data_IF_462729737918
#
_entry.id   IF_462729737918
#
_cell.length_a   1.000
_cell.length_b   1.000
_cell.length_c   1.000
_cell.angle_alpha   90.00
_cell.angle_beta   90.00
_cell.angle_gamma   90.00
#
_symmetry.space_group_name_H-M   'P 1'
#
loop_
_entity.id
_entity.type
_entity.pdbx_description
1 polymer ?
#
# COMPACT_ATOMS: atom_id res chain seq x y z
N UNK A 1 17.67 24.17 -19.38
CA UNK A 1 16.49 22.77 -19.87
C UNK A 1 17.40 21.64 -18.71
N UNK A 2 15.96 21.07 -17.91
CA UNK A 2 16.53 19.89 -17.35
C UNK A 2 16.16 18.93 -18.01
N UNK A 3 16.90 17.88 -18.42
CA UNK A 3 16.92 16.82 -19.30
C UNK A 3 16.04 16.37 -18.65
N UNK A 4 14.96 15.54 -19.22
CA UNK A 4 14.07 14.68 -19.23
C UNK A 4 14.43 13.54 -18.82
N UNK A 5 15.62 13.33 -19.59
CA UNK A 5 16.12 12.22 -19.42
C UNK A 5 17.11 11.51 -18.41
N UNK A 6 17.30 12.29 -17.71
CA UNK A 6 17.91 12.29 -16.15
C UNK A 6 17.13 11.98 -15.16
N UNK A 7 15.70 12.85 -14.87
CA UNK A 7 14.45 12.33 -14.05
C UNK A 7 14.24 10.86 -14.28
N UNK A 8 14.14 10.25 -15.57
CA UNK A 8 13.77 9.07 -15.76
C UNK A 8 14.73 8.44 -15.28
N UNK A 9 15.93 8.07 -15.96
CA UNK A 9 17.26 7.46 -14.84
C UNK A 9 17.28 7.32 -13.82
N UNK A 10 17.08 8.35 -12.61
CA UNK A 10 16.83 8.62 -11.40
C UNK A 10 15.36 7.85 -10.79
N UNK A 11 14.23 7.85 -11.60
CA UNK A 11 13.21 7.41 -11.47
C UNK A 11 12.97 5.77 -11.36
N UNK A 12 13.31 5.62 -13.19
CA UNK A 12 13.13 4.03 -13.04
C UNK A 12 13.80 2.97 -12.40
N UNK A 13 14.26 3.07 -11.63
CA UNK A 13 14.68 1.87 -10.21
C UNK A 13 13.64 2.21 -9.30
N UNK A 14 13.53 3.38 -9.01
CA UNK A 14 12.12 3.40 -8.12
C UNK A 14 10.86 2.94 -8.13
N UNK A 15 10.62 3.03 -9.57
CA UNK A 15 9.24 2.59 -10.53
C UNK A 15 9.43 1.39 -10.24
N UNK A 16 11.00 0.83 -10.76
CA UNK A 16 10.61 -1.29 -10.42
C UNK A 16 10.66 -1.60 -9.71
N UNK A 17 11.10 -0.82 -8.18
CA UNK A 17 11.09 -1.74 -7.16
C UNK A 17 9.70 -1.58 -6.37
N UNK A 18 8.71 -0.81 -7.00
CA UNK A 18 7.70 -0.53 -6.75
C UNK A 18 6.47 -1.10 -7.12
N UNK A 19 6.50 -1.81 -8.64
CA UNK A 19 6.21 -2.63 -9.25
C UNK A 19 6.57 -4.00 -8.84
N UNK A 20 7.56 -4.41 -8.44
CA UNK A 20 7.97 -5.66 -7.81
C UNK A 20 7.28 -6.06 -6.32
N UNK A 21 6.96 -4.66 -5.51
CA UNK A 21 5.96 -4.81 -4.78
C UNK A 21 5.26 -5.12 -4.36
N UNK A 22 4.28 -4.42 -6.00
CA UNK A 22 2.77 -4.50 -5.67
C UNK A 22 2.43 -5.66 -6.30
N UNK A 23 3.47 -6.59 -7.08
CA UNK A 23 3.14 -7.93 -8.16
C UNK A 23 2.50 -8.86 -6.99
N UNK A 24 2.53 -8.50 -5.97
CA UNK A 24 2.05 -9.84 -5.21
C UNK A 24 0.57 -9.76 -5.13
N UNK A 25 0.20 -8.87 -5.14
CA UNK A 25 -1.55 -8.87 -5.20
C UNK A 25 -2.21 -9.04 -6.31
N UNK A 26 -2.12 -8.82 -7.79
CA UNK A 26 -2.39 -9.71 -8.86
C UNK A 26 -1.95 -11.34 -8.95
N UNK A 27 -0.67 -11.34 -8.23
CA UNK A 27 -0.28 -12.77 -8.21
C UNK A 27 -1.01 -13.71 -7.36
N UNK A 28 -1.66 -13.16 -6.24
CA UNK A 28 -2.34 -13.35 -5.56
C UNK A 28 -3.75 -13.59 -6.34
N UNK A 29 -4.44 -12.74 -7.08
CA UNK A 29 -5.52 -12.89 -7.13
C UNK A 29 -5.73 -13.91 -8.56
N UNK A 30 -4.99 -13.50 -9.20
CA UNK A 30 -4.82 -14.70 -10.55
C UNK A 30 -4.97 -15.85 -9.75
N UNK A 31 -4.01 -16.37 -8.86
CA UNK A 31 -4.15 -17.82 -8.30
C UNK A 31 -5.60 -17.97 -7.36
N UNK A 32 -5.77 -17.48 -6.88
CA UNK A 32 -7.56 -17.19 -6.59
C UNK A 32 -8.77 -17.60 -7.03
N UNK A 33 -8.26 -17.06 -8.32
CA UNK A 33 -9.28 -16.88 -9.51
C UNK A 33 -9.26 -18.24 -9.95
N UNK A 34 -8.55 -19.27 -9.56
CA UNK A 34 -8.32 -20.55 -10.17
C UNK A 34 -8.68 -21.58 -8.65
N UNK A 35 -9.21 -20.86 -7.83
CA UNK A 35 -9.79 -22.36 -7.03
C UNK A 35 -11.30 -22.81 -7.10
N UNK A 36 -11.60 -23.99 -6.26
CA UNK A 36 -12.85 -24.98 -6.63
C UNK A 36 -13.95 -23.72 -6.78
N UNK A 37 -14.20 -22.58 -6.18
CA UNK A 37 -15.16 -21.24 -5.95
C UNK A 37 -13.90 -19.90 -5.80
N UNK A 38 -14.12 -19.68 -6.91
CA UNK A 38 -12.91 -18.47 -7.53
C UNK A 38 -13.85 -17.03 -6.65
N UNK A 39 -15.43 -16.87 -6.61
CA UNK A 39 -15.90 -15.93 -6.55
C UNK A 39 -15.70 -15.78 -4.56
N UNK A 40 -16.08 -16.85 -4.07
CA UNK A 40 -16.57 -16.69 -2.39
C UNK A 40 -14.72 -16.42 -1.91
N UNK A 41 -13.45 -17.35 -2.40
CA UNK A 41 -12.30 -17.25 -2.66
C UNK A 41 -11.43 -16.26 -2.02
N UNK A 42 -12.06 -15.44 -3.79
CA UNK A 42 -11.12 -13.95 -3.91
C UNK A 42 -11.89 -13.33 -2.93
N UNK A 43 -13.50 -13.50 -2.79
CA UNK A 43 -14.16 -12.48 -1.81
C UNK A 43 -13.21 -12.67 -0.37
N UNK A 44 -14.05 -13.83 0.42
CA UNK A 44 -12.96 -13.86 1.45
C UNK A 44 -11.60 -13.49 1.66
N UNK A 45 -10.59 -13.58 0.89
CA UNK A 45 -9.30 -13.38 0.94
C UNK A 45 -9.03 -12.19 0.91
N UNK A 46 -10.16 -11.09 0.04
CA UNK A 46 -9.91 -9.64 0.07
C UNK A 46 -10.56 -9.21 1.83
N UNK A 47 -11.35 -9.94 1.92
CA UNK A 47 -12.11 -8.85 3.10
C UNK A 47 -10.89 -9.27 4.56
N UNK A 48 -10.20 -10.68 4.37
CA UNK A 48 -9.68 -11.28 5.58
C UNK A 48 -8.23 -10.47 5.02
N UNK A 49 -7.87 -10.12 3.92
CA UNK A 49 -6.88 -9.46 3.88
C UNK A 49 -6.44 -7.80 4.36
N UNK A 50 -7.60 -7.50 3.95
CA UNK A 50 -8.49 -5.81 4.76
C UNK A 50 -8.22 -5.66 5.95
N UNK A 51 -8.49 -6.76 6.89
CA UNK A 51 -8.82 -6.90 8.65
C UNK A 51 -7.13 -6.96 8.75
N UNK A 52 -6.65 -7.80 8.06
CA UNK A 52 -4.96 -8.33 8.47
C UNK A 52 -4.22 -6.75 8.23
N UNK A 53 -4.66 -6.14 6.97
CA UNK A 53 -3.93 -4.65 6.55
C UNK A 53 -3.73 -3.72 7.76
N UNK A 54 -5.48 -3.44 8.38
CA UNK A 54 -5.94 -3.06 9.22
C UNK A 54 -4.34 -2.96 10.85
N UNK A 55 -4.40 -4.06 11.15
CA UNK A 55 -3.52 -4.72 12.16
C UNK A 55 -1.85 -4.69 11.47
N UNK A 56 -1.54 -5.11 10.31
CA UNK A 56 -0.18 -4.77 10.54
C UNK A 56 0.33 -3.25 9.84
N UNK A 57 -0.47 -2.20 9.64
CA UNK A 57 -0.24 -1.17 9.00
C UNK A 57 0.41 -0.08 9.96
N UNK A 58 0.05 -0.51 11.60
CA UNK A 58 0.83 0.63 12.68
C UNK A 58 2.57 0.01 12.55
N UNK A 59 2.78 -1.32 11.77
CA UNK A 59 4.32 -2.02 12.09
C UNK A 59 5.11 -1.43 11.00
N UNK A 60 4.47 -1.17 9.66
CA UNK A 60 5.07 -0.29 8.59
C UNK A 60 6.13 0.62 8.56
N UNK A 61 5.97 1.49 9.82
CA UNK A 61 6.54 2.62 10.14
C UNK A 61 7.82 2.28 10.41
N UNK A 62 8.04 1.51 11.25
CA UNK A 62 9.01 0.68 12.16
C UNK A 62 10.26 0.61 11.19
N UNK A 63 10.47 0.67 10.28
CA UNK A 63 11.42 0.32 9.07
C UNK A 63 11.97 2.38 8.99
N UNK A 64 11.35 3.29 9.11
CA UNK A 64 11.47 4.54 9.31
C UNK A 64 11.93 4.83 10.29
N UNK A 65 11.73 4.41 11.67
CA UNK A 65 12.08 4.55 13.24
C UNK A 65 13.81 3.86 12.90
N UNK A 66 13.68 3.18 13.15
CA UNK A 66 14.81 2.25 12.88
C UNK A 66 15.83 3.06 12.18
N UNK A 67 15.84 3.31 11.18
CA UNK A 67 16.41 4.12 10.32
C UNK A 67 16.99 5.42 10.72
N UNK A 68 15.44 6.01 10.89
CA UNK A 68 15.79 7.27 11.52
C UNK A 68 17.09 7.37 13.11
N UNK A 69 16.59 6.23 14.22
CA UNK A 69 16.98 6.22 15.45
C UNK A 69 18.98 5.92 15.21
N UNK A 70 18.95 4.96 14.07
CA UNK A 70 20.58 4.58 13.73
C UNK A 70 21.19 5.27 13.17
N UNK A 71 20.81 6.57 12.14
CA UNK A 71 21.33 7.64 11.63
C UNK A 71 21.76 8.71 12.69
N UNK A 72 21.11 8.67 14.03
CA UNK A 72 21.23 9.07 15.21
C UNK A 72 22.21 9.00 16.10
N UNK A 73 22.71 7.81 15.69
CA UNK A 73 24.01 6.98 16.43
C UNK A 73 23.48 6.14 17.59
N UNK A 74 21.79 6.39 17.46
CA UNK A 74 20.78 5.08 18.49
C UNK A 74 21.29 3.91 18.76
N UNK A 75 20.76 3.22 19.43
CA UNK A 75 20.85 2.18 19.67
C UNK A 75 20.18 1.43 19.07
N UNK A 76 19.87 0.20 18.36
CA UNK A 76 18.89 -0.80 17.69
C UNK A 76 18.18 -1.32 18.60
N UNK A 77 18.47 -1.59 19.97
CA UNK A 77 17.95 -2.67 20.96
C UNK A 77 16.56 -2.03 21.56
N UNK A 78 16.26 -0.97 21.50
CA UNK A 78 14.95 -0.56 21.46
C UNK A 78 14.01 -0.66 21.41
N UNK A 79 14.39 -0.27 19.87
CA UNK A 79 13.26 -0.20 18.26
C UNK A 79 12.93 -1.81 18.03
N UNK A 80 14.27 -2.83 18.35
CA UNK A 80 13.90 -3.89 18.16
C UNK A 80 12.87 -4.60 19.17
N UNK A 81 13.19 -4.12 20.55
CA UNK A 81 12.04 -4.42 21.49
C UNK A 81 10.67 -3.73 21.23
N UNK A 82 10.26 -2.38 21.09
CA UNK A 82 9.41 -2.24 20.33
C UNK A 82 8.24 -2.94 19.30
N UNK A 83 9.61 -2.84 18.32
CA UNK A 83 8.93 -3.67 17.00
C UNK A 83 8.22 -5.38 17.39
N UNK A 84 9.18 -6.02 17.86
CA UNK A 84 8.74 -7.22 18.15
C UNK A 84 7.48 -7.54 19.51
N UNK A 85 7.17 -6.39 20.64
CA UNK A 85 6.25 -6.47 20.90
C UNK A 85 5.12 -5.89 20.35
N UNK A 86 5.32 -4.75 19.79
CA UNK A 86 3.91 -4.61 19.11
C UNK A 86 3.74 -5.34 17.85
N UNK A 87 4.35 -5.92 17.31
CA UNK A 87 3.82 -7.18 16.37
C UNK A 87 3.34 -8.59 17.14
N UNK A 88 4.43 -8.97 18.08
CA UNK A 88 3.50 -9.67 18.55
C UNK A 88 2.10 -9.71 19.21
N UNK A 89 1.83 -8.23 20.05
CA UNK A 89 0.72 -7.92 20.23
C UNK A 89 -0.83 -8.03 19.80
N UNK A 90 0.01 -7.43 17.65
CA UNK A 90 -1.03 -7.44 16.74
C UNK A 90 -1.15 -8.94 16.34
N UNK A 91 -0.12 -9.20 16.12
CA UNK A 91 -0.28 -10.92 15.75
C UNK A 91 -1.40 -11.89 16.98
N UNK A 92 -1.29 -11.66 18.11
CA UNK A 92 -2.33 -11.88 18.90
C UNK A 92 -3.54 -11.40 18.81
N UNK A 93 -3.65 -10.35 18.54
CA UNK A 93 -5.26 -9.86 17.94
C UNK A 93 -5.57 -10.82 16.90
N UNK A 94 -4.21 -10.73 15.76
CA UNK A 94 -5.56 -11.39 14.50
C UNK A 94 -5.33 -13.16 14.94
N UNK A 95 -4.77 -13.53 15.82
CA UNK A 95 -5.04 -15.10 16.19
C UNK A 95 -6.26 -15.24 17.26
N UNK A 96 -6.38 -14.38 17.98
CA UNK A 96 -7.83 -14.22 18.49
C UNK A 96 -8.93 -14.17 17.77
N UNK A 97 -8.86 -12.97 16.10
CA UNK A 97 -9.90 -13.07 15.43
C UNK A 97 -9.56 -14.45 14.35
N UNK A 98 -8.27 -15.10 14.32
CA UNK A 98 -8.40 -16.46 13.57
C UNK A 98 -9.01 -17.38 14.45
N UNK A 99 -9.07 -17.82 15.50
CA UNK A 99 -9.29 -19.06 16.23
C UNK A 99 -10.66 -19.02 17.14
N UNK A 100 -11.22 -17.48 17.50
CA UNK A 100 -12.25 -17.82 18.00
C UNK A 100 -13.59 -16.96 18.09
N UNK A 101 -14.71 -16.81 18.77
CA UNK A 101 -16.03 -16.06 17.96
C UNK A 101 -15.70 -14.66 17.72
N UNK A 102 -14.48 -14.13 18.45
CA UNK A 102 -14.37 -12.35 17.67
C UNK A 102 -13.72 -12.60 16.11
N UNK A 103 -13.58 -13.57 15.42
CA UNK A 103 -13.53 -13.44 14.11
C UNK A 103 -15.10 -13.92 13.53
N UNK A 104 -16.38 -14.45 14.25
CA UNK A 104 -17.64 -13.90 13.42
C UNK A 104 -18.05 -12.64 13.56
N UNK A 105 -17.89 -11.80 14.68
CA UNK A 105 -18.32 -10.47 14.98
C UNK A 105 -17.52 -9.65 14.25
N UNK A 106 -16.43 -9.91 13.98
CA UNK A 106 -15.84 -8.95 12.93
C UNK A 106 -15.82 -9.06 11.56
N UNK A 107 -16.11 -10.30 10.92
CA UNK A 107 -16.13 -10.59 9.73
C UNK A 107 -18.13 -10.32 9.30
N UNK A 108 -18.76 -10.99 10.03
CA UNK A 108 -20.36 -11.19 9.91
C UNK A 108 -20.84 -9.61 10.85
N UNK A 109 -20.54 -9.40 11.69
CA UNK A 109 -21.23 -7.57 12.21
C UNK A 109 -20.08 -6.79 11.85
N UNK A 110 -18.75 -6.69 11.84
CA UNK A 110 -18.03 -5.40 11.63
C UNK A 110 -17.96 -4.95 10.15
N UNK A 111 -17.58 -5.98 9.44
CA UNK A 111 -17.46 -5.96 8.03
C UNK A 111 -18.98 -6.21 7.12
N UNK A 112 -19.78 -7.57 7.42
CA UNK A 112 -20.92 -7.82 7.34
C UNK A 112 -21.12 -8.76 5.74
N UNK A 113 -19.82 -9.48 5.98
CA UNK A 113 -20.03 -10.83 4.95
C UNK A 113 -21.43 -11.34 5.46
N UNK A 114 -21.14 -12.33 4.16
CA UNK A 114 -22.73 -13.59 4.20
C UNK A 114 -21.53 -14.84 4.55
N UNK A 115 -22.37 -15.78 4.69
CA UNK A 115 -22.00 -16.64 5.46
C UNK A 115 -20.76 -17.99 4.92
N UNK A 116 -20.84 -17.58 3.52
CA UNK A 116 -20.03 -18.10 2.54
C UNK A 116 -18.48 -17.99 2.57
N UNK A 117 -18.65 -16.55 2.28
CA UNK A 117 -17.57 -15.35 2.57
C UNK A 117 -16.92 -15.72 3.86
N UNK A 118 -17.73 -15.43 5.02
CA UNK A 118 -17.14 -15.75 6.29
C UNK A 118 -16.13 -17.09 6.54
N UNK A 119 -17.01 -17.97 6.06
CA UNK A 119 -16.16 -19.06 6.00
C UNK A 119 -14.27 -19.21 5.65
N UNK A 120 -14.55 -18.43 4.41
CA UNK A 120 -13.54 -18.36 3.76
C UNK A 120 -12.83 -17.47 4.44
N UNK A 121 -12.97 -15.88 4.72
CA UNK A 121 -12.30 -15.72 5.60
C UNK A 121 -11.86 -15.21 7.02
N UNK A 122 -12.43 -16.14 7.79
CA UNK A 122 -12.00 -17.48 8.43
C UNK A 122 -11.05 -17.88 8.58
N UNK A 123 -11.12 -18.82 7.69
CA UNK A 123 -9.68 -19.55 6.90
C UNK A 123 -8.30 -19.23 6.22
N UNK A 124 -8.94 -17.94 5.60
CA UNK A 124 -7.50 -16.70 5.50
C UNK A 124 -6.56 -16.49 6.71
N UNK A 125 -8.00 -16.02 7.36
CA UNK A 125 -7.60 -15.67 8.76
C UNK A 125 -6.45 -16.41 9.53
N UNK A 126 -6.59 -17.41 9.86
CA UNK A 126 -6.09 -18.40 10.47
C UNK A 126 -4.34 -18.85 9.65
N UNK A 127 -4.28 -17.98 8.43
CA UNK A 127 -2.77 -18.74 7.87
C UNK A 127 -2.37 -16.81 7.87
N UNK A 128 -3.24 -15.97 8.20
CA UNK A 128 -2.85 -14.77 8.38
C UNK A 128 -2.32 -14.12 9.80
N UNK A 129 -2.48 -14.40 10.48
CA UNK A 129 -2.48 -13.62 11.71
C UNK A 129 -0.78 -13.71 12.20
N UNK A 130 0.05 -14.63 11.65
CA UNK A 130 1.46 -14.03 11.73
C UNK A 130 1.86 -12.37 11.55
N UNK A 131 1.22 -12.83 10.45
CA UNK A 131 1.86 -11.18 9.44
C UNK A 131 1.98 -9.98 10.06
N UNK A 132 1.43 -9.63 11.00
CA UNK A 132 2.14 -8.08 11.77
C UNK A 132 3.32 -8.30 12.60
N UNK A 133 3.45 -9.78 13.38
CA UNK A 133 5.19 -9.98 13.86
C UNK A 133 6.03 -10.18 12.55
N UNK A 134 5.71 -11.00 11.69
CA UNK A 134 6.52 -10.75 10.56
C UNK A 134 6.75 -10.10 10.08
N UNK A 135 5.94 -8.70 10.01
CA UNK A 135 5.88 -7.23 9.18
C UNK A 135 6.83 -6.30 10.10
N UNK A 136 6.79 -6.73 11.48
CA UNK A 136 7.83 -6.02 12.59
C UNK A 136 9.27 -5.92 12.28
N UNK A 137 9.63 -7.40 12.10
CA UNK A 137 10.67 -8.21 12.41
C UNK A 137 11.35 -7.63 10.98
N UNK A 138 10.54 -8.03 9.91
CA UNK A 138 11.35 -7.36 8.88
C UNK A 138 11.03 -5.79 8.58
N UNK A 139 10.58 -5.37 9.00
CA UNK A 139 10.43 -3.67 8.80
C UNK A 139 11.40 -3.08 10.10
N UNK A 140 12.27 -3.55 11.33
CA UNK A 140 13.03 -3.58 11.93
C UNK A 140 14.21 -3.47 11.58
N UNK A 141 15.00 -4.81 10.87
CA UNK A 141 15.84 -5.22 9.93
C UNK A 141 15.99 -4.17 8.46
N UNK A 142 14.86 -4.21 7.92
CA UNK A 142 15.18 -3.78 6.76
C UNK A 142 15.75 -2.26 7.77
N UNK A 143 14.88 -1.74 8.51
CA UNK A 143 15.39 -0.39 8.93
C UNK A 143 17.08 -0.04 9.48
N UNK A 144 17.61 -1.21 9.57
CA UNK A 144 18.92 -1.37 9.73
C UNK A 144 19.88 -1.44 8.61
N UNK A 145 19.46 -1.90 7.36
CA UNK A 145 20.11 -2.09 5.93
C UNK A 145 20.10 -0.53 5.49
N UNK A 146 18.77 0.07 5.72
CA UNK A 146 18.62 1.34 5.04
C UNK A 146 19.70 2.38 5.58
N UNK A 147 19.74 1.89 6.94
CA UNK A 147 20.62 3.63 8.19
C UNK A 147 22.15 3.25 7.39
N UNK A 148 22.90 2.10 7.23
CA UNK A 148 23.96 1.90 6.67
C UNK A 148 24.27 1.30 5.18
N UNK A 149 23.29 2.00 4.91
CA UNK A 149 23.10 2.27 3.12
C UNK A 149 23.19 1.23 2.25
N UNK A 150 22.90 -0.19 2.64
CA UNK A 150 22.80 -0.98 1.66
C UNK A 150 21.31 -1.31 1.83
N UNK A 151 20.70 -1.11 0.58
CA UNK A 151 19.24 -1.40 -0.10
C UNK A 151 19.81 -2.69 -1.16
N UNK A 152 20.53 -2.82 -1.72
CA UNK A 152 20.36 -4.12 -2.73
C UNK A 152 19.49 -5.38 -2.13
N UNK A 153 19.94 -5.74 -0.89
CA UNK A 153 19.58 -6.93 0.03
C UNK A 153 18.09 -7.18 -0.31
N UNK A 154 17.56 -5.81 0.49
CA UNK A 154 16.12 -5.26 0.76
C UNK A 154 15.30 -6.32 -0.52
N UNK A 155 15.97 -5.00 -1.51
CA UNK A 155 15.45 -5.48 -2.86
C UNK A 155 15.83 -6.96 -3.56
N UNK A 156 16.42 -7.40 -3.12
CA UNK A 156 16.72 -9.31 -3.49
C UNK A 156 15.76 -10.12 -2.80
N UNK A 157 15.49 -9.63 -1.61
CA UNK A 157 14.59 -10.33 -0.23
C UNK A 157 12.93 -10.32 -0.87
N UNK A 158 12.84 -9.13 -1.33
CA UNK A 158 11.68 -8.68 -1.61
C UNK A 158 11.17 -9.39 -3.29
N UNK A 159 12.21 -9.74 -4.52
CA UNK A 159 12.11 -10.37 -5.58
C UNK A 159 12.11 -11.91 -5.08
N UNK A 160 13.12 -12.49 -4.03
CA UNK A 160 12.66 -13.64 -3.39
C UNK A 160 11.80 -13.85 -3.09
N UNK A 161 11.30 -13.32 -2.33
CA UNK A 161 9.62 -13.38 -1.72
C UNK A 161 8.74 -13.01 -2.84
N UNK A 162 8.39 -12.39 -3.86
CA UNK A 162 7.61 -12.63 -4.68
C UNK A 162 7.84 -13.83 -5.61
N UNK A 163 8.91 -14.16 -5.82
CA UNK A 163 8.93 -15.53 -6.42
C UNK A 163 8.15 -16.95 -5.89
N UNK A 164 8.61 -16.95 -4.51
CA UNK A 164 8.50 -17.89 -3.59
C UNK A 164 6.60 -17.73 -3.55
N UNK A 165 6.35 -16.93 -2.92
CA UNK A 165 4.95 -16.20 -3.17
C UNK A 165 4.09 -16.93 -4.56
N UNK A 166 4.58 -16.60 -5.42
CA UNK A 166 3.99 -16.91 -6.86
C UNK A 166 3.96 -18.79 -7.24
N UNK A 167 4.70 -19.57 -6.89
CA UNK A 167 5.69 -20.84 -6.78
C UNK A 167 4.38 -21.39 -6.25
N UNK A 168 4.38 -20.93 -4.54
CA UNK A 168 3.51 -21.54 -3.30
C UNK A 168 1.76 -20.94 -3.96
N UNK A 169 1.62 -19.87 -4.51
CA UNK A 169 -0.03 -19.77 -4.95
C UNK A 169 -0.78 -20.95 -6.22
N UNK A 170 0.24 -20.83 -6.55
CA UNK A 170 -0.19 -21.62 -8.09
C UNK A 170 0.10 -22.74 -7.82
N UNK A 171 1.22 -23.68 -7.08
CA UNK A 171 1.11 -24.96 -6.31
C UNK A 171 -0.13 -25.60 -5.92
N UNK A 172 -0.95 -24.25 -4.91
CA UNK A 172 -1.40 -24.62 -3.99
C UNK A 172 -2.94 -24.64 -4.65
N UNK A 173 -2.93 -23.58 -5.68
CA UNK A 173 -4.26 -23.53 -6.70
C UNK A 173 -4.66 -24.57 -7.41
N UNK A 174 -3.68 -25.90 -7.51
CA UNK A 174 -3.91 -26.69 -8.29
C UNK A 174 -4.70 -28.22 -6.90
N UNK A 175 -4.82 -27.17 -5.65
CA UNK A 175 -5.53 -28.74 -4.64
C UNK A 175 -6.61 -28.13 -4.50
N UNK A 176 -7.58 -27.12 -5.66
CA UNK A 176 -9.06 -26.78 -5.13
C UNK A 176 -8.93 -26.18 -3.37
N UNK A 177 -8.23 -25.72 -3.55
CA UNK A 177 -8.60 -24.72 -2.08
C UNK A 177 -8.60 -23.70 -2.04
N UNK A 178 -9.15 -22.72 -1.33
CA UNK A 178 -10.09 -21.64 -1.62
C UNK A 178 -9.14 -20.21 -0.66
N UNK A 179 -9.33 -19.50 -0.20
CA UNK A 179 -9.12 -18.09 0.17
C UNK A 179 -7.73 -18.73 0.85
N UNK A 180 -7.38 -19.40 1.91
CA UNK A 180 -6.76 -20.26 2.62
C UNK A 180 -5.72 -19.73 1.38
N UNK A 181 -5.06 -20.25 0.37
CA UNK A 181 -4.24 -20.81 -0.84
C UNK A 181 -3.43 -19.08 -0.53
N UNK A 182 -4.14 -18.39 -1.15
CA UNK A 182 -3.77 -16.98 -0.62
C UNK A 182 -2.92 -16.43 0.32
N UNK A 183 -3.67 -17.00 1.47
CA UNK A 183 -2.85 -16.27 3.09
C UNK A 183 -1.91 -17.13 2.92
N UNK A 184 -1.53 -18.47 2.99
CA UNK A 184 -0.46 -19.02 2.77
C UNK A 184 0.62 -18.65 2.02
N UNK A 185 0.07 -18.51 0.74
CA UNK A 185 0.92 -17.78 -0.12
C UNK A 185 2.14 -16.65 0.46
N UNK A 186 1.11 -15.50 0.89
CA UNK A 186 1.65 -14.28 1.01
C UNK A 186 2.20 -14.21 2.80
N UNK A 187 2.25 -15.36 3.60
CA UNK A 187 2.72 -15.49 4.63
C UNK A 187 3.96 -15.98 4.70
N UNK A 188 4.39 -17.50 4.01
CA UNK A 188 5.36 -18.03 3.52
C UNK A 188 6.37 -16.90 2.49
N UNK A 189 5.43 -16.76 1.63
CA UNK A 189 6.36 -15.02 1.08
C UNK A 189 6.71 -14.57 2.01
N UNK A 190 6.09 -13.48 2.46
CA UNK A 190 6.19 -13.17 3.83
C UNK A 190 8.07 -13.15 5.04
N UNK A 191 7.38 -14.57 5.31
CA UNK A 191 8.28 -15.23 6.35
C UNK A 191 9.99 -15.48 5.41
N UNK A 192 10.01 -15.73 4.36
CA UNK A 192 11.09 -15.90 3.70
C UNK A 192 11.66 -14.45 3.85
N UNK A 193 10.84 -13.59 3.25
CA UNK A 193 11.36 -12.11 3.19
C UNK A 193 12.08 -11.71 4.38
N UNK A 194 11.23 -11.92 5.41
CA UNK A 194 11.71 -11.68 7.36
C UNK A 194 12.97 -12.62 7.32
N UNK A 195 13.18 -13.34 7.44
CA UNK A 195 14.46 -14.32 7.36
C UNK A 195 15.37 -13.56 6.41
N UNK A 196 15.63 -13.50 5.27
CA UNK A 196 16.46 -12.95 4.28
C UNK A 196 17.51 -11.69 4.91
N UNK A 197 15.92 -10.94 4.90
CA UNK A 197 16.51 -9.91 5.66
C UNK A 197 17.64 -9.61 6.79
N UNK A 198 16.64 -10.57 8.20
CA UNK A 198 17.40 -10.93 9.54
C UNK A 198 18.66 -11.36 8.77
N UNK A 199 19.22 -12.70 8.05
CA UNK A 199 20.57 -12.94 7.93
C UNK A 199 21.38 -12.03 6.92
N UNK A 200 20.49 -11.00 6.25
CA UNK A 200 21.52 -10.02 5.56
C UNK A 200 22.53 -9.59 6.04
N UNK A 201 23.98 -9.37 6.10
CA UNK A 201 24.98 -8.72 6.52
C UNK A 201 24.81 -7.52 7.46
N UNK A 202 24.87 -7.00 8.07
CA UNK A 202 24.12 -5.52 9.21
C UNK A 202 25.86 -4.98 8.89
N UNK A 203 25.46 -3.47 8.34
CA UNK A 203 26.70 -2.20 8.69
C UNK A 203 27.16 -2.69 10.05
N UNK A 204 28.68 -2.38 10.44
CA UNK A 204 29.21 -1.91 11.94
C UNK A 204 28.67 -0.61 12.15
N UNK A 205 27.80 -0.27 12.75
CA UNK A 205 27.33 1.25 13.13
C UNK A 205 27.97 1.12 14.38
N UNK A 206 29.32 1.44 14.33
CA UNK A 206 30.35 1.64 15.48
C UNK A 206 29.16 2.78 16.60
N UNK A 207 28.61 2.18 17.51
CA UNK A 207 28.28 2.83 18.63
C UNK A 207 28.92 4.67 19.23
N UNK A 208 28.90 5.12 19.29
CA UNK A 208 29.23 6.02 20.50
C UNK A 208 28.66 5.72 21.09
N UNK A 209 28.98 5.25 22.61
CA UNK A 209 28.31 4.50 24.17
C UNK A 209 28.04 6.29 24.64
N UNK A 210 27.30 7.04 24.02
CA UNK A 210 26.19 8.15 24.97
C UNK A 210 25.10 8.18 25.59
N UNK A 211 24.86 8.07 26.79
CA UNK A 211 23.91 8.54 27.72
C UNK A 211 22.77 7.97 27.22
N UNK A 212 22.21 6.72 27.75
CA UNK A 212 21.06 6.07 29.06
C UNK A 212 19.85 6.89 28.88
N UNK A 213 18.56 5.82 28.50
CA UNK A 213 17.79 6.02 28.74
C UNK A 213 16.78 6.50 27.68
N UNK A 214 16.92 6.15 26.75
CA UNK A 214 15.26 6.47 25.71
C UNK A 214 14.49 5.20 26.22
N UNK A 215 13.72 5.74 26.83
CA UNK A 215 12.44 4.79 27.26
C UNK A 215 11.61 4.37 25.78
N UNK A 216 10.96 3.18 25.83
CA UNK A 216 10.22 2.48 24.72
C UNK A 216 9.04 3.76 24.58
N UNK A 217 8.75 4.18 25.24
CA UNK A 217 7.95 5.38 25.65
C UNK A 217 8.16 6.27 24.80
N UNK A 218 8.96 6.79 24.40
CA UNK A 218 9.72 7.61 23.61
C UNK A 218 9.40 7.64 22.27
N UNK A 219 9.85 6.19 21.85
CA UNK A 219 9.94 5.47 20.40
C UNK A 219 8.08 5.61 20.26
N UNK A 220 7.23 5.57 21.26
CA UNK A 220 5.65 4.94 20.85
C UNK A 220 5.40 6.24 21.00
N UNK A 221 5.71 7.46 21.48
CA UNK A 221 5.28 8.75 21.63
C UNK A 221 5.62 9.19 20.07
N UNK A 222 7.18 8.65 19.30
CA UNK A 222 7.05 9.11 18.24
C UNK A 222 6.37 8.57 17.33
N UNK A 223 6.70 7.06 17.34
CA UNK A 223 6.02 6.85 16.18
C UNK A 223 4.08 6.62 16.38
N UNK A 224 3.72 7.11 16.96
CA UNK A 224 1.96 6.96 17.10
C UNK A 224 1.34 7.73 15.83
N UNK A 225 2.21 8.98 15.96
CA UNK A 225 1.08 9.82 14.99
C UNK A 225 2.37 9.32 13.32
N UNK A 226 2.83 8.53 12.73
CA UNK A 226 3.05 8.14 12.23
C UNK A 226 2.03 7.00 11.74
N UNK A 227 2.13 5.81 12.92
CA UNK A 227 1.31 4.67 12.96
C UNK A 227 -0.12 4.76 12.55
N UNK A 228 -0.66 6.31 13.24
CA UNK A 228 -2.43 6.46 12.75
C UNK A 228 -1.96 7.06 11.28
N UNK A 229 -1.47 7.98 11.14
CA UNK A 229 -1.24 8.42 9.37
C UNK A 229 -1.61 7.27 8.35
N UNK A 230 -0.90 5.93 9.01
CA UNK A 230 -0.47 4.75 7.95
C UNK A 230 -1.73 3.80 8.27
N UNK A 231 -2.35 3.98 9.39
CA UNK A 231 -3.55 3.59 9.13
C UNK A 231 -4.75 3.60 9.08
N UNK A 232 -5.06 5.21 9.08
CA UNK A 232 -5.86 5.90 8.15
C UNK A 232 -5.92 5.62 6.71
N UNK A 233 -4.65 5.44 6.49
CA UNK A 233 -4.80 4.60 5.05
C UNK A 233 -5.60 3.54 5.09
N UNK A 234 -4.79 2.49 5.54
CA UNK A 234 -5.51 1.33 5.28
C UNK A 234 -6.82 0.69 6.21
N UNK A 235 -7.14 1.90 6.94
CA UNK A 235 -8.78 1.54 7.15
C UNK A 235 -9.84 1.71 5.81
N UNK A 236 -9.43 2.42 4.55
CA UNK A 236 -10.23 2.36 3.42
C UNK A 236 -10.46 1.35 3.07
N UNK A 237 -9.74 0.29 2.24
CA UNK A 237 -9.67 -0.80 1.75
C UNK A 237 -11.18 -1.72 2.48
N UNK A 238 -11.09 -1.28 4.42
CA UNK A 238 -11.38 -2.31 4.99
C UNK A 238 -13.17 -1.57 4.92
N UNK A 239 -13.04 -0.57 5.16
CA UNK A 239 -14.50 0.54 4.98
C UNK A 239 -15.15 0.11 3.41
N UNK A 240 -14.57 0.27 2.22
CA UNK A 240 -15.16 0.13 0.82
C UNK A 240 -15.76 -1.42 1.03
N UNK A 241 -14.51 -2.39 1.46
CA UNK A 241 -15.21 -3.83 1.25
C UNK A 241 -16.06 -4.56 2.05
N UNK A 242 -16.30 -3.63 3.47
CA UNK A 242 -17.52 -3.85 4.60
C UNK A 242 -18.75 -2.92 3.86
N UNK A 243 -18.08 -2.17 2.91
CA UNK A 243 -20.19 -1.26 2.34
C UNK A 243 -19.90 -2.41 0.88
N UNK A 244 -19.07 -3.00 0.35
CA UNK A 244 -19.53 -4.03 -0.73
C UNK A 244 -20.24 -5.25 -0.12
N UNK A 245 -19.61 -5.52 1.10
CA UNK A 245 -20.21 -6.61 2.16
C UNK A 245 -22.28 -5.94 2.18
N UNK A 246 -22.61 -5.29 2.08
CA UNK A 246 -23.64 -4.84 2.23
C UNK A 246 -24.46 -4.03 0.80
N UNK A 247 -23.98 -4.68 -0.67
CA UNK A 247 -24.74 -4.40 -1.72
C UNK A 247 -25.72 -5.45 -1.77
N UNK A 248 -26.52 -5.67 -3.15
CA UNK A 248 -27.46 -6.47 -3.32
C UNK A 248 -26.93 -7.82 -3.64
N UNK A 249 -25.91 -7.84 -4.51
CA UNK A 249 -25.07 -8.91 -4.60
C UNK A 249 -23.39 -9.19 -4.00
N UNK A 250 -23.17 -9.41 -2.51
CA UNK A 250 -21.82 -8.69 -2.33
C UNK A 250 -20.73 -9.74 -2.95
N UNK A 251 -21.10 -11.33 -2.46
CA UNK A 251 -19.62 -12.05 -2.79
C UNK A 251 -18.88 -12.27 -4.51
N UNK A 252 -19.99 -11.56 -5.34
CA UNK A 252 -18.87 -11.03 -6.44
C UNK A 252 -19.02 -9.84 -7.28
N UNK A 253 -19.28 -9.04 -6.00
CA UNK A 253 -19.12 -7.44 -6.25
C UNK A 253 -17.96 -7.87 -5.26
N UNK A 254 -17.31 -8.12 -4.15
CA UNK A 254 -15.95 -8.44 -3.38
C UNK A 254 -14.99 -8.90 -4.47
N UNK A 255 -15.08 -10.16 -5.16
CA UNK A 255 -14.47 -10.60 -5.75
C UNK A 255 -13.89 -9.78 -6.76
N UNK A 256 -14.86 -8.84 -7.31
CA UNK A 256 -14.76 -8.07 -8.75
C UNK A 256 -13.80 -6.66 -8.10
N UNK A 257 -14.16 -6.71 -7.17
CA UNK A 257 -13.49 -5.61 -7.06
C UNK A 257 -12.13 -5.87 -6.30
N UNK A 258 -11.64 -6.81 -5.35
CA UNK A 258 -10.80 -7.45 -5.06
C UNK A 258 -10.18 -7.62 -6.23
N UNK A 259 -9.90 -8.34 -7.66
CA UNK A 259 -8.95 -8.20 -8.84
C UNK A 259 -9.07 -7.19 -9.84
N UNK A 260 -10.07 -5.98 -9.40
CA UNK A 260 -9.82 -4.57 -10.06
C UNK A 260 -8.40 -4.13 -9.41
N UNK A 261 -8.76 -3.90 -7.90
CA UNK A 261 -7.67 -3.20 -7.27
C UNK A 261 -6.20 -4.17 -7.12
N UNK A 262 -6.66 -5.06 -7.23
CA UNK A 262 -4.75 -6.06 -7.35
C UNK A 262 -4.33 -5.56 -8.86
N UNK A 263 -4.67 -5.30 -10.17
CA UNK A 263 -4.51 -5.07 -11.39
C UNK A 263 -4.09 -3.49 -10.95
N UNK A 264 -5.19 -2.83 -11.14
CA UNK A 264 -4.93 -1.14 -10.79
C UNK A 264 -3.77 -0.70 -9.98
N UNK A 265 -3.41 -1.08 -8.68
CA UNK A 265 -2.95 -0.69 -8.20
C UNK A 265 -1.41 -1.24 -8.74
N UNK A 266 -1.18 -2.31 -8.88
CA UNK A 266 0.00 -2.83 -9.82
C UNK A 266 0.55 -1.56 -10.87
N UNK A 267 -0.42 -1.55 -11.65
CA UNK A 267 -0.17 -0.38 -12.95
C UNK A 267 0.01 1.38 -11.95
N UNK A 268 -0.44 1.21 -11.14
CA UNK A 268 -0.45 2.33 -10.08
C UNK A 268 0.98 2.80 -9.79
N UNK A 269 1.57 1.90 -9.42
CA UNK A 269 2.63 1.56 -8.57
C UNK A 269 3.63 2.88 -9.18
N UNK A 270 4.13 2.79 -9.80
CA UNK A 270 5.43 3.98 -10.36
C UNK A 270 4.76 5.30 -9.88
N UNK A 271 4.02 5.62 -9.94
CA UNK A 271 3.20 6.69 -9.53
C UNK A 271 3.21 7.06 -7.90
N UNK A 272 2.89 6.40 -7.50
CA UNK A 272 3.25 6.16 -5.87
C UNK A 272 4.55 6.76 -5.49
N UNK A 273 5.58 6.29 -6.53
CA UNK A 273 6.89 7.08 -5.31
C UNK A 273 7.10 8.48 -6.09
N UNK A 274 6.38 9.09 -6.49
CA UNK A 274 6.14 10.50 -6.70
C UNK A 274 6.37 11.62 -5.19
N UNK A 275 5.93 10.66 -3.93
CA UNK A 275 6.17 11.13 -2.91
C UNK A 275 7.64 11.17 -2.17
N UNK A 276 9.05 10.10 -2.76
CA UNK A 276 10.10 10.30 -2.66
C UNK A 276 10.42 11.40 -3.54
N UNK A 277 10.46 11.33 -4.67
CA UNK A 277 10.61 12.43 -5.78
C UNK A 277 10.24 14.23 -5.45
N UNK A 278 9.23 14.55 -4.89
CA UNK A 278 8.62 15.46 -4.60
C UNK A 278 9.66 15.84 -2.86
N UNK A 279 10.63 14.71 -2.39
CA UNK A 279 11.08 15.11 -1.03
C UNK A 279 12.44 15.83 -1.98
N UNK A 280 13.37 14.56 -2.49
CA UNK A 280 14.26 14.76 -3.20
C UNK A 280 14.93 16.01 -4.03
N UNK A 281 14.10 15.56 -4.66
CA UNK A 281 14.25 17.29 -6.17
C UNK A 281 13.47 18.14 -6.06
N UNK A 282 12.38 18.62 -4.97
CA UNK A 282 11.64 19.75 -4.78
C UNK A 282 12.43 21.03 -4.07
N UNK A 283 13.35 21.82 -4.30
CA UNK A 283 13.92 22.72 -3.95
C UNK A 283 13.46 24.59 -3.64
N UNK A 284 12.79 24.60 -4.82
CA UNK A 284 12.44 25.55 -5.15
C UNK A 284 10.85 26.02 -5.97
N UNK A 285 10.18 26.93 -6.12
CA UNK A 285 8.91 27.31 -6.31
C UNK A 285 8.87 26.44 -8.25
N UNK A 286 10.25 26.56 -9.06
CA UNK A 286 10.34 26.00 -10.32
C UNK A 286 11.14 25.07 -10.25
N UNK A 287 11.14 24.36 -9.60
CA UNK A 287 11.57 22.66 -9.54
C UNK A 287 10.58 22.00 -8.60
N UNK A 288 9.41 22.66 -8.31
CA UNK A 288 8.11 21.94 -7.86
C UNK A 288 7.44 22.21 -9.43
N UNK A 289 7.60 22.71 -9.88
CA UNK A 289 6.90 23.02 -11.44
C UNK A 289 7.14 22.08 -12.18
N UNK A 290 8.40 21.82 -12.25
CA UNK A 290 9.15 20.26 -13.45
C UNK A 290 8.99 19.18 -12.65
N UNK A 291 9.03 18.91 -11.87
CA UNK A 291 8.95 17.71 -11.13
C UNK A 291 7.43 17.50 -10.93
N UNK A 292 6.55 18.25 -10.60
CA UNK A 292 4.49 18.02 -10.54
C UNK A 292 4.47 17.76 -12.00
N UNK A 293 5.19 18.71 -13.58
CA UNK A 293 5.17 17.93 -14.76
C UNK A 293 5.06 16.80 -15.39
N UNK A 294 6.50 16.52 -15.01
CA UNK A 294 7.15 15.19 -15.15
C UNK A 294 6.06 14.22 -14.14
N UNK A 295 5.74 14.36 -13.22
CA UNK A 295 4.91 13.44 -12.85
C UNK A 295 3.52 13.12 -13.40
N UNK A 296 2.90 13.91 -13.62
CA UNK A 296 1.78 14.59 -14.17
C UNK A 296 1.47 13.74 -15.58
N UNK A 297 2.98 13.62 -16.14
CA UNK A 297 3.30 12.33 -17.54
C UNK A 297 3.27 11.14 -17.71
N UNK A 298 3.51 10.82 -16.41
CA UNK A 298 4.17 9.74 -15.41
C UNK A 298 2.85 9.34 -15.24
N UNK A 299 1.98 9.87 -14.55
CA UNK A 299 0.50 9.43 -14.04
C UNK A 299 -0.40 9.50 -15.62
N UNK A 300 -0.16 10.18 -16.38
CA UNK A 300 -0.89 9.89 -17.91
C UNK A 300 -0.75 8.65 -18.55
N UNK A 301 0.87 8.61 -18.60
CA UNK A 301 0.78 6.91 -18.83
C UNK A 301 0.54 6.29 -18.09
N UNK A 302 0.36 5.94 -17.13
CA UNK A 302 -0.25 4.65 -16.18
C UNK A 302 -1.37 4.62 -16.66
N UNK A 303 -2.19 5.66 -16.20
CA UNK A 303 -3.59 6.22 -16.96
C UNK A 303 -3.82 5.61 -18.21
N UNK A 304 -2.61 5.52 -19.34
CA UNK A 304 -3.36 5.33 -20.67
C UNK A 304 -3.03 3.59 -20.50
N UNK A 305 -2.21 3.08 -19.61
CA UNK A 305 -2.13 1.88 -19.62
C UNK A 305 -3.26 1.10 -19.11
N UNK A 306 -3.91 1.82 -18.36
CA UNK A 306 -5.19 1.01 -17.34
C UNK A 306 -6.18 1.46 -18.18
N UNK A 307 -6.76 2.57 -19.55
CA UNK A 307 -7.25 3.24 -20.67
C UNK A 307 -7.16 1.70 -21.68
N UNK A 308 -5.64 1.66 -21.72
CA UNK A 308 -5.44 0.50 -22.55
C UNK A 308 -6.22 -0.87 -22.38
N UNK A 309 -6.22 -1.59 -21.41
CA UNK A 309 -6.85 -2.90 -20.85
C UNK A 309 -7.94 -2.36 -20.29
N UNK A 310 -8.58 -1.34 -20.42
CA UNK A 310 -10.00 -0.95 -20.35
C UNK A 310 -10.49 -1.63 -21.58
N UNK A 311 -9.76 -1.82 -23.00
CA UNK A 311 -10.90 -2.20 -24.15
C UNK A 311 -10.92 -3.05 -24.07
N UNK A 312 -12.50 -3.68 -24.65
CA UNK A 312 -13.28 -4.96 -24.11
C UNK A 312 -11.96 -6.20 -24.66
N UNK A 313 -11.65 -5.81 -25.80
CA UNK A 313 -11.04 -6.91 -26.54
C UNK A 313 -9.78 -7.32 -25.82
N UNK A 314 -9.12 -6.35 -25.42
CA UNK A 314 -7.72 -6.76 -24.20
C UNK A 314 -8.15 -6.66 -23.16
N UNK A 315 -9.02 -6.26 -22.37
CA UNK A 315 -9.46 -6.54 -20.78
C UNK A 315 -10.30 -8.18 -20.88
N UNK A 316 -10.81 -8.57 -22.19
CA UNK A 316 -11.63 -9.85 -22.17
C UNK A 316 -10.31 -11.39 -22.25
N UNK A 317 -9.27 -10.92 -23.25
CA UNK A 317 -8.08 -11.07 -23.21
C UNK A 317 -7.47 -11.86 -21.75
N UNK A 318 -7.24 -10.67 -21.01
CA UNK A 318 -6.67 -10.51 -19.66
C UNK A 318 -7.06 -11.35 -18.58
N UNK A 319 -8.03 -10.64 -18.86
CA UNK A 319 -9.21 -11.37 -17.83
C UNK A 319 -9.52 -13.02 -17.60
N UNK A 320 -9.49 -13.65 -19.11
CA UNK A 320 -9.29 -15.07 -19.24
C UNK A 320 -8.21 -15.33 -19.43
N UNK A 321 -7.09 -15.23 -19.44
CA UNK A 321 -5.93 -16.14 -19.95
C UNK A 321 -4.77 -15.41 -18.73
N UNK A 322 -5.26 -14.71 -18.31
CA UNK A 322 -3.69 -14.51 -17.32
C UNK A 322 -4.75 -14.95 -15.44
N UNK A 323 -6.27 -13.72 -15.61
CA UNK A 323 -7.11 -14.35 -14.39
C UNK A 323 -7.42 -15.67 -14.09
N UNK A 324 -7.91 -15.81 -15.05
CA UNK A 324 -8.86 -16.97 -15.33
C UNK A 324 -10.24 -16.57 -14.80
N UNK A 325 -10.64 -15.61 -15.13
CA UNK A 325 -11.90 -15.33 -14.52
C UNK A 325 -13.00 -15.61 -15.09
N UNK A 326 -13.99 -16.23 -14.15
CA UNK A 326 -15.36 -16.63 -14.76
C UNK A 326 -16.15 -15.60 -15.44
N UNK A 327 -16.97 -15.75 -16.69
CA UNK A 327 -17.90 -14.60 -17.27
C UNK A 327 -18.27 -13.92 -16.47
N UNK A 328 -19.09 -14.26 -15.60
CA UNK A 328 -19.95 -13.29 -14.65
C UNK A 328 -19.06 -12.05 -13.90
N UNK A 329 -17.98 -13.01 -13.54
CA UNK A 329 -17.19 -12.10 -12.84
C UNK A 329 -16.37 -10.84 -13.17
N UNK A 330 -15.63 -11.17 -14.79
CA UNK A 330 -15.37 -10.47 -15.85
C UNK A 330 -16.04 -9.29 -16.27
N UNK A 331 -17.57 -9.53 -16.35
CA UNK A 331 -18.39 -8.38 -16.71
C UNK A 331 -18.19 -7.52 -15.83
N UNK A 332 -18.45 -7.81 -14.27
CA UNK A 332 -18.20 -6.94 -13.40
C UNK A 332 -17.19 -6.30 -13.05
N UNK A 333 -16.10 -7.14 -12.93
CA UNK A 333 -14.26 -6.48 -12.97
C UNK A 333 -14.67 -5.56 -14.17
N UNK A 334 -14.75 -5.55 -15.19
CA UNK A 334 -15.02 -5.13 -16.68
C UNK A 334 -15.60 -3.89 -16.50
N UNK A 335 -16.28 -3.88 -16.42
CA UNK A 335 -17.31 -2.62 -15.46
C UNK A 335 -16.51 -1.33 -14.78
N UNK A 336 -16.25 -2.21 -13.32
CA UNK A 336 -14.87 -1.26 -13.07
C UNK A 336 -13.53 -0.47 -13.60
N UNK A 337 -13.06 -1.23 -13.99
CA UNK A 337 -11.69 -1.09 -14.84
C UNK A 337 -11.74 0.22 -15.23
N UNK A 338 -12.87 0.61 -16.26
CA UNK A 338 -12.23 2.22 -17.02
C UNK A 338 -12.51 3.22 -15.48
N UNK A 339 -12.90 3.00 -14.51
CA UNK A 339 -13.30 4.03 -13.44
C UNK A 339 -11.78 3.80 -13.05
N UNK A 340 -11.34 3.07 -12.28
CA UNK A 340 -9.87 2.81 -12.26
C UNK A 340 -8.48 3.56 -12.88
N UNK A 341 -9.01 4.08 -14.13
CA UNK A 341 -8.21 4.52 -14.33
C UNK A 341 -7.81 6.17 -14.13
N UNK A 342 -8.92 6.45 -13.17
CA UNK A 342 -8.23 7.79 -12.56
C UNK A 342 -7.17 7.61 -11.46
N UNK A 343 -7.09 6.51 -11.28
CA UNK A 343 -6.01 6.33 -10.13
C UNK A 343 -4.83 6.60 -9.98
N UNK A 344 -3.81 6.23 -10.98
CA UNK A 344 -2.26 7.14 -11.45
C UNK A 344 -2.36 8.45 -11.66
N UNK A 345 -3.57 9.39 -11.64
CA UNK A 345 -3.83 11.02 -11.70
C UNK A 345 -4.11 10.87 -9.76
N UNK A 346 -4.88 10.66 -9.28
CA UNK A 346 -5.42 11.27 -8.33
C UNK A 346 -4.27 10.66 -6.93
N UNK A 347 -3.89 9.04 -7.02
CA UNK A 347 -2.90 8.46 -6.00
C UNK A 347 -1.44 9.52 -6.20
N UNK A 348 -1.28 9.92 -7.32
CA UNK A 348 -0.06 10.42 -7.44
C UNK A 348 -0.07 12.12 -7.42
N UNK A 349 -1.11 13.06 -7.35
CA UNK A 349 -1.55 14.05 -6.77
C UNK A 349 -1.39 13.98 -5.41
N UNK A 350 -1.84 13.04 -4.85
CA UNK A 350 -1.84 12.40 -3.58
C UNK A 350 -0.74 12.47 -3.20
N UNK A 351 0.24 11.82 -3.69
CA UNK A 351 1.46 11.27 -3.18
C UNK A 351 2.45 12.22 -3.00
N UNK A 352 2.50 12.83 -4.14
CA UNK A 352 3.21 13.97 -4.57
C UNK A 352 3.48 14.93 -3.79
N UNK A 353 2.06 15.73 -3.71
CA UNK A 353 1.69 16.36 -2.01
C UNK A 353 1.82 16.55 -0.77
N UNK A 354 1.45 14.55 -0.52
CA UNK A 354 1.90 14.48 0.58
C UNK A 354 3.54 14.59 0.89
N UNK A 355 4.74 14.38 -0.12
CA UNK A 355 5.99 14.36 0.17
C UNK A 355 6.57 16.19 0.40
N UNK A 356 5.73 16.80 -0.63
CA UNK A 356 6.01 18.12 0.26
C UNK A 356 5.65 18.52 1.36
N UNK A 357 4.65 18.15 1.83
CA UNK A 357 4.21 18.64 3.30
C UNK A 357 5.27 18.03 4.57
N UNK A 358 5.57 16.39 3.76
CA UNK A 358 6.73 15.89 4.55
C UNK A 358 8.04 16.28 4.69
N UNK A 359 8.35 17.07 3.42
CA UNK A 359 9.41 17.93 3.57
C UNK A 359 9.59 18.92 4.20
N UNK A 360 8.25 19.84 3.99
CA UNK A 360 7.95 21.03 5.28
C UNK A 360 7.41 20.95 6.37
N UNK A 361 7.70 19.90 7.37
CA UNK A 361 7.51 19.32 8.12
C UNK A 361 6.15 19.22 8.77
N UNK A 362 5.05 19.93 8.02
CA UNK A 362 3.92 19.59 8.25
C UNK A 362 2.75 18.42 8.17
N UNK A 363 3.36 17.17 8.73
CA UNK A 363 2.76 16.00 8.11
C UNK A 363 1.11 15.86 8.39
N UNK A 364 0.95 16.28 9.79
CA UNK A 364 -0.20 16.45 10.27
C UNK A 364 -1.52 17.22 9.33
N UNK A 365 -1.12 17.63 8.22
CA UNK A 365 -2.00 18.28 7.15
C UNK A 365 -2.77 16.61 6.05
N UNK A 366 -1.51 15.67 6.13
CA UNK A 366 -1.68 14.74 5.28
C UNK A 366 -2.48 13.66 5.90
N UNK A 367 -2.75 13.76 7.45
CA UNK A 367 -3.50 12.89 8.42
C UNK A 367 -5.05 13.30 8.14
N UNK A 368 -5.17 15.02 8.30
CA UNK A 368 -6.76 15.55 7.88
C UNK A 368 -6.80 15.41 6.62
N UNK A 369 -6.20 15.16 5.62
CA UNK A 369 -6.59 14.92 4.62
C UNK A 369 -6.90 13.15 4.39
N UNK A 370 -6.81 12.22 4.52
CA UNK A 370 -7.13 11.10 5.23
C UNK A 370 -8.50 10.83 6.06
N UNK A 371 -8.61 11.46 7.22
CA UNK A 371 -9.89 11.93 7.55
C UNK A 371 -10.82 12.04 6.84
N UNK A 372 -10.36 13.18 6.19
CA UNK A 372 -11.66 14.05 5.14
C UNK A 372 -12.25 12.47 3.99
N UNK A 373 -10.91 12.03 3.48
CA UNK A 373 -11.20 10.96 2.57
C UNK A 373 -12.07 9.70 3.52
N UNK A 374 -11.53 9.20 4.19
CA UNK A 374 -12.56 8.57 5.02
C UNK A 374 -13.93 9.02 5.19
N UNK A 375 -13.96 10.16 5.93
CA UNK A 375 -15.58 11.20 5.95
C UNK A 375 -16.38 11.04 4.46
N UNK A 376 -15.51 11.56 3.67
CA UNK A 376 -16.36 11.45 2.28
C UNK A 376 -16.89 10.22 1.56
N UNK A 377 -15.66 9.14 1.87
CA UNK A 377 -16.17 7.77 1.24
C UNK A 377 -17.15 7.58 2.39
N UNK A 378 -17.22 7.31 3.52
CA UNK A 378 -18.82 6.79 4.00
C UNK A 378 -19.76 7.29 4.13
N UNK A 379 -19.87 8.86 3.74
CA UNK A 379 -21.01 9.64 2.99
C UNK A 379 -21.26 9.22 1.51
N UNK A 380 -20.59 9.21 1.12
CA UNK A 380 -20.74 8.74 -0.15
C UNK A 380 -21.37 7.17 -0.17
N UNK A 381 -20.82 6.17 0.58
CA UNK A 381 -20.91 4.92 0.26
C UNK A 381 -22.64 4.60 1.07
N UNK A 382 -22.79 5.70 2.31
CA UNK A 382 -24.35 5.86 2.80
C UNK A 382 -25.55 6.07 1.71
N UNK A 383 -25.19 7.06 0.76
CA UNK A 383 -26.09 7.50 -0.30
C UNK A 383 -26.41 6.77 -1.59
N UNK A 384 -25.00 6.39 -2.20
CA UNK A 384 -25.02 5.00 -3.27
C UNK A 384 -25.14 3.90 -3.03
N UNK A 385 -25.15 3.48 -2.06
CA UNK A 385 -25.14 1.92 -1.81
C UNK A 385 -26.44 1.24 -2.03
N UNK A 386 -27.64 1.89 -2.15
CA UNK A 386 -28.83 1.59 -2.52
C UNK A 386 -29.02 1.67 -4.17
N UNK A 387 -28.63 2.34 -4.77
CA UNK A 387 -28.97 2.66 -5.97
C UNK A 387 -28.07 2.02 -7.16
N UNK A 388 -26.52 1.67 -6.25
CA UNK A 388 -25.21 1.31 -7.08
C UNK A 388 -25.18 -0.14 -6.57
N UNK A 389 -25.89 -0.84 -5.87
CA UNK A 389 -25.94 -1.86 -5.10
C UNK A 389 -25.79 -3.25 -6.16
N UNK A 390 -26.47 -3.48 -7.11
CA UNK A 390 -26.14 -4.02 -8.68
C UNK A 390 -24.69 -3.62 -8.98
N UNK A 391 -24.57 -2.47 -9.25
CA UNK A 391 -22.90 -2.89 -9.46
C UNK A 391 -21.43 -2.38 -8.59
N UNK A 392 -21.55 -3.49 -7.81
CA UNK A 392 -20.73 -3.37 -6.48
C UNK A 392 -19.41 -3.06 -6.74
N UNK A 393 -18.26 -3.84 -7.47
CA UNK A 393 -17.31 -3.06 -8.03
C UNK A 393 -17.23 -1.68 -8.80
N UNK A 394 -18.13 -1.41 -9.34
CA UNK A 394 -18.06 0.11 -9.85
C UNK A 394 -18.42 0.85 -8.62
N UNK A 395 -19.48 0.53 -7.58
CA UNK A 395 -19.42 1.21 -6.46
C UNK A 395 -18.21 1.20 -5.80
N UNK A 396 -17.48 0.34 -5.57
CA UNK A 396 -16.42 -0.14 -4.90
C UNK A 396 -15.45 1.07 -5.13
N UNK A 397 -14.69 0.64 -6.64
CA UNK A 397 -13.91 1.48 -7.03
C UNK A 397 -14.28 3.09 -7.51
N UNK A 398 -15.83 3.49 -7.51
CA UNK A 398 -16.28 4.95 -7.39
C UNK A 398 -16.09 5.26 -6.05
N UNK A 399 -16.00 5.05 -5.21
CA UNK A 399 -15.88 5.39 -3.63
C UNK A 399 -14.24 6.01 -3.61
N UNK A 400 -13.56 4.69 -3.74
CA UNK A 400 -11.95 4.82 -3.82
C UNK A 400 -11.56 6.43 -4.34
N UNK A 401 -11.83 6.46 -5.48
CA UNK A 401 -11.72 7.63 -6.99
C UNK A 401 -12.71 8.69 -5.99
N UNK A 402 -13.16 8.81 -5.30
CA UNK A 402 -14.31 9.32 -5.05
C UNK A 402 -13.12 10.35 -3.31
N UNK A 403 -13.14 9.02 -2.36
CA UNK A 403 -11.98 9.49 -1.55
C UNK A 403 -10.80 10.21 -2.26
N UNK A 404 -10.51 9.64 -3.17
CA UNK A 404 -8.97 10.22 -3.31
C UNK A 404 -9.28 11.57 -4.35
N UNK A 405 -9.91 12.29 -4.76
CA UNK A 405 -10.05 13.69 -4.99
C UNK A 405 -10.96 14.17 -3.62
N UNK A 406 -11.33 14.14 -2.95
CA UNK A 406 -11.89 14.62 -1.95
C UNK A 406 -10.26 15.04 -1.31
N UNK A 407 -9.22 13.87 -0.94
CA UNK A 407 -7.69 14.37 -0.24
C UNK A 407 -6.76 15.06 -1.22
N UNK A 408 -7.16 14.75 -2.13
CA UNK A 408 -6.16 15.29 -3.48
C UNK A 408 -5.96 16.42 -3.51
N UNK A 409 -7.64 17.58 -3.60
CA UNK A 409 -7.84 18.80 -3.79
C UNK A 409 -7.75 19.44 -2.58
N UNK A 410 -7.64 18.71 -1.11
CA UNK A 410 -7.35 19.48 -0.09
C UNK A 410 -6.13 19.25 0.22
N UNK A 411 -5.45 18.48 -0.21
CA UNK A 411 -3.52 18.69 -0.22
C UNK A 411 -3.26 19.92 -1.10
N UNK A 412 -3.46 19.75 -2.15
CA UNK A 412 -3.23 20.57 -3.17
C UNK A 412 -3.71 22.15 -2.67
N UNK A 413 -4.88 22.63 -2.10
CA UNK A 413 -5.56 23.97 -1.85
C UNK A 413 -4.29 24.25 -0.89
N UNK A 414 -4.43 23.63 0.25
CA UNK A 414 -3.32 23.57 1.45
C UNK A 414 -2.09 23.86 1.51
N UNK A 415 -1.49 23.08 0.16
CA UNK A 415 0.00 23.16 -0.31
C UNK A 415 -0.02 24.45 -0.88
N UNK A 416 -0.80 25.48 -1.74
CA UNK A 416 -0.89 26.46 -1.96
C UNK A 416 -0.77 27.66 -1.12
N UNK A 417 -1.37 27.36 -0.25
CA UNK A 417 -1.44 28.54 1.35
C UNK A 417 0.10 28.10 2.09
N UNK A 418 0.16 26.90 2.20
CA UNK A 418 1.49 26.61 3.03
C UNK A 418 2.92 26.20 2.68
N UNK A 419 2.58 26.06 1.79
CA UNK A 419 3.96 25.30 0.78
C UNK A 419 4.40 25.83 0.15
N UNK A 420 3.96 26.58 -0.84
CA UNK A 420 4.47 27.52 -2.36
C UNK A 420 4.65 28.56 -1.55
N UNK A 421 4.50 29.41 -0.99
CA UNK A 421 4.99 30.64 -0.57
C UNK A 421 6.83 30.17 0.12
N UNK A 422 6.82 29.50 0.73
CA UNK A 422 8.28 28.77 1.31
C UNK A 422 8.72 28.94 -0.10
N UNK A 423 8.53 27.98 -0.63
CA UNK A 423 9.11 27.46 -1.92
C UNK A 423 9.58 28.80 -3.00
N UNK A 424 8.84 30.05 -2.91
CA UNK A 424 8.82 30.96 -3.82
C UNK A 424 9.94 32.02 -3.28
N UNK A 425 10.15 31.91 -1.83
CA UNK A 425 10.52 32.74 -0.76
C UNK A 425 12.31 32.05 -1.40
N UNK A 426 12.26 31.05 -1.34
CA UNK A 426 13.44 30.17 -1.40
C UNK A 426 13.88 30.27 -2.54
N UNK A 427 13.53 30.80 -4.07
CA UNK A 427 13.51 30.78 -5.15
C UNK A 427 13.98 32.08 -5.58
N UNK A 428 13.57 32.96 -4.79
CA UNK A 428 13.86 34.55 -4.61
C UNK A 428 15.70 34.80 -3.74
N UNK A 429 15.84 33.78 -2.53
CA UNK A 429 16.99 34.21 -1.88
C UNK A 429 17.97 33.62 -2.82
N UNK A 430 17.87 32.49 -3.51
CA UNK A 430 18.71 32.05 -4.26
C UNK A 430 18.35 31.99 -5.63
N UNK A 431 19.13 33.00 -6.65
CA UNK A 431 19.36 33.02 -7.77
C UNK A 431 20.38 31.74 -8.30
N UNK A 432 19.62 30.07 -8.91
CA UNK A 432 19.86 29.06 -9.27
C UNK A 432 21.67 28.93 -9.79
N UNK A 433 22.38 28.57 -9.54
CA UNK A 433 23.59 27.76 -10.09
C UNK A 433 23.57 26.34 -9.30
N UNK A 434 23.64 25.45 -9.66
CA UNK A 434 24.17 24.01 -8.95
C UNK A 434 23.35 23.40 -8.08
N UNK A 435 22.47 22.88 -8.56
CA UNK A 435 21.80 21.62 -7.86
C UNK A 435 21.92 19.79 -7.88
N UNK A 436 22.19 20.30 -9.85
CA UNK A 436 22.53 18.70 -10.26
C UNK A 436 23.69 17.86 -10.79
N UNK A 437 24.90 18.62 -9.78
CA UNK A 437 26.03 17.48 -9.90
C UNK A 437 26.61 16.41 -8.88
N UNK A 438 26.04 16.89 -7.95
CA UNK A 438 26.07 15.70 -6.97
C UNK A 438 25.89 14.41 -6.93
N UNK A 439 24.32 14.13 -7.85
CA UNK A 439 22.84 13.17 -8.17
C UNK A 439 23.79 12.28 -8.94
N UNK A 440 24.69 12.54 -9.98
CA UNK A 440 25.23 11.77 -10.70
C UNK A 440 26.57 10.64 -9.81
N UNK A 441 26.51 10.68 -9.01
CA UNK A 441 27.98 10.23 -8.73
C UNK A 441 28.01 9.25 -7.10
N UNK A 442 26.30 8.84 -6.77
CA UNK A 442 25.61 8.16 -5.88
C UNK A 442 25.17 7.15 -6.13
#
# INVERSE_FOLDING_TARGET
MIDTTAFTRFYAPLAATSLLLTATNPILAAALARSVDPTIALAGYSVAFAVCGVLYAPLLVVQQVAAARLLSNGSFSPVRRFAYLTGALLSLLGALIAYTALGEVVFSVVVGVGPEVLSEALRAMTFLWPVPFLTAVRAAHQGRLVAGHRTKPIATATGIRTGILAVVAFALATTGGGAWLGAVAFTVGLAVEALVVVLAPTPNVVLEPEDCTTSEQDIARFSAPLMVNVLLWWATPLIINAVLARTTNPDPSLAAFAVVEAFAWFVTAPVGQLQHASIALVQCSETHRRVRNWGGVLAAAMAGVLLFFSIPTVREFVFRSVFALEPDLMALAGAALPIAAAYPFLYGLRQYYQGLFVRAGRTLTVGVGAVLRITAVLIAAFLCVHEMGHQGAVLGVGLAVFGLIVEGLFLERMSHRSVMPELRAEAAAAPFTEAFEGASEA
#
